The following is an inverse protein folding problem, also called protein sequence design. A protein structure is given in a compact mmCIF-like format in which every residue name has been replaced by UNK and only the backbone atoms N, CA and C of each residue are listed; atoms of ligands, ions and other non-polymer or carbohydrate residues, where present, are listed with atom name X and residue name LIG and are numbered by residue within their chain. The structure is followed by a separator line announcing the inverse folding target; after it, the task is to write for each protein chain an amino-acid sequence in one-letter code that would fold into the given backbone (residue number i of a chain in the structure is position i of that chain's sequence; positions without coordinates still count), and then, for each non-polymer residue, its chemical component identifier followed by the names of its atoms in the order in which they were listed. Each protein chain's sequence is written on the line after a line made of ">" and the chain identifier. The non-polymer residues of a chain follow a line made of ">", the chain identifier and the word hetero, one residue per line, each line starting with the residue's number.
data_IF_774925190438
#
_entry.id   IF_774925190438
#
_cell.length_a   1.000
_cell.length_b   1.000
_cell.length_c   1.000
_cell.angle_alpha   90.00
_cell.angle_beta   90.00
_cell.angle_gamma   90.00
#
_symmetry.space_group_name_H-M   'P 1'
#
loop_
_entity.id
_entity.type
_entity.pdbx_description
1 polymer ?
#
# COMPACT_ATOMS: atom_id res chain seq x y z
N UNK A 1 -15.76 11.40 -3.24
CA UNK A 1 -14.98 11.24 -2.87
C UNK A 1 -14.62 11.75 -1.53
N UNK A 2 -14.63 12.61 -0.82
CA UNK A 2 -13.98 12.88 0.91
C UNK A 2 -14.35 11.85 1.63
N UNK A 3 -15.64 10.94 1.36
CA UNK A 3 -16.13 9.93 2.41
C UNK A 3 -15.30 8.61 2.03
N UNK A 4 -15.04 8.72 1.41
CA UNK A 4 -13.49 7.47 0.65
C UNK A 4 -12.05 7.65 1.25
N UNK A 5 -11.86 8.73 0.92
CA UNK A 5 -10.80 9.35 1.66
C UNK A 5 -11.02 9.32 3.16
N UNK A 6 -11.88 9.61 4.08
CA UNK A 6 -12.42 9.70 5.58
C UNK A 6 -12.25 7.83 5.46
N UNK A 7 -12.93 7.43 5.46
CA UNK A 7 -12.46 5.69 5.22
C UNK A 7 -11.85 5.09 5.34
N UNK A 8 -10.35 5.27 3.65
CA UNK A 8 -9.21 4.88 3.78
C UNK A 8 -8.64 5.24 4.88
N UNK A 9 -8.30 6.67 5.45
CA UNK A 9 -7.50 7.41 7.01
C UNK A 9 -8.02 6.23 8.12
N UNK A 10 -9.44 5.66 8.07
CA UNK A 10 -9.62 4.62 9.14
C UNK A 10 -9.08 3.31 9.01
N UNK A 11 -8.78 2.96 7.82
CA UNK A 11 -7.93 1.60 7.46
C UNK A 11 -6.46 2.07 7.54
N UNK A 12 -5.95 2.90 7.63
CA UNK A 12 -4.80 3.79 7.78
C UNK A 12 -4.00 3.15 9.19
N UNK A 13 -4.88 3.75 9.81
CA UNK A 13 -5.19 3.85 11.33
C UNK A 13 -5.27 2.51 11.29
N UNK A 14 -5.99 1.58 11.13
CA UNK A 14 -5.69 -0.03 11.73
C UNK A 14 -4.02 -0.47 11.25
N UNK A 15 -3.85 0.30 9.90
CA UNK A 15 -2.49 -0.16 9.91
C UNK A 15 -1.52 -0.03 10.68
N UNK A 16 -1.49 1.22 10.95
CA UNK A 16 -0.39 1.72 12.01
C UNK A 16 -0.58 1.16 13.33
N UNK A 17 -1.37 0.94 13.65
CA UNK A 17 -1.27 -0.21 15.03
C UNK A 17 -0.80 -1.35 14.61
N UNK A 18 -0.50 -1.69 13.97
CA UNK A 18 0.25 -3.16 13.57
C UNK A 18 1.76 -2.61 13.80
N UNK A 19 1.88 -1.80 13.16
CA UNK A 19 3.13 -1.05 13.24
C UNK A 19 4.08 -0.76 14.21
N UNK A 20 3.08 -0.13 15.56
CA UNK A 20 3.30 0.19 16.89
C UNK A 20 3.39 -0.42 17.75
N UNK A 21 2.65 -1.74 17.28
CA UNK A 21 2.62 -3.00 18.35
C UNK A 21 4.31 -3.34 18.23
N UNK A 22 4.52 -3.77 16.54
CA UNK A 22 5.63 -4.15 16.55
C UNK A 22 7.12 -3.18 16.74
N UNK A 23 6.58 -2.32 17.54
CA UNK A 23 7.58 -1.24 18.50
C UNK A 23 8.29 -0.47 17.44
N UNK A 24 7.90 0.44 15.99
CA UNK A 24 8.11 1.21 15.26
C UNK A 24 7.83 2.67 15.72
N UNK A 25 8.25 3.35 15.74
CA UNK A 25 7.64 4.71 15.67
C UNK A 25 7.53 5.56 13.99
N UNK A 26 7.22 4.53 13.39
CA UNK A 26 7.05 4.58 11.69
C UNK A 26 5.66 4.78 11.64
N UNK A 27 4.90 5.67 10.97
CA UNK A 27 3.48 5.74 10.74
C UNK A 27 3.10 6.12 8.86
N UNK A 28 2.42 5.50 8.25
CA UNK A 28 1.44 5.31 6.83
C UNK A 28 0.78 6.51 7.04
N UNK A 29 0.50 7.81 6.21
CA UNK A 29 0.03 8.58 5.96
C UNK A 29 -0.68 9.03 4.89
N UNK A 30 -2.30 8.77 4.37
CA UNK A 30 -2.53 9.49 3.30
C UNK A 30 -2.46 11.05 2.20
N UNK A 31 -1.74 10.64 1.73
CA UNK A 31 -0.88 12.26 0.89
C UNK A 31 -2.26 13.31 0.48
N UNK A 32 -2.11 14.23 0.30
CA UNK A 32 -3.10 15.39 -0.04
C UNK A 32 -4.14 14.75 -0.92
N UNK A 33 -4.52 15.38 -0.92
CA UNK A 33 -6.22 14.95 -2.20
C UNK A 33 -5.72 15.98 -3.28
N UNK A 34 -4.66 16.21 -3.94
CA UNK A 34 -4.71 17.12 -4.65
C UNK A 34 -3.24 16.94 -5.17
N UNK A 35 -2.26 15.60 -4.38
CA UNK A 35 -1.56 14.95 -5.00
C UNK A 35 -1.17 13.93 -6.31
N UNK A 36 -0.35 14.15 -6.78
CA UNK A 36 -0.64 13.50 -8.31
C UNK A 36 -1.82 13.11 -8.80
N UNK A 37 -2.62 13.90 -9.40
CA UNK A 37 -3.97 13.63 -9.87
C UNK A 37 -3.27 14.00 -11.71
N UNK A 38 -4.39 13.67 -12.57
CA UNK A 38 -4.44 13.89 -13.70
C UNK A 38 -5.71 13.69 -14.39
N UNK A 39 -6.85 14.17 -13.15
CA UNK A 39 -8.43 14.10 -13.81
C UNK A 39 -8.51 15.60 -12.97
N UNK A 40 -9.42 16.65 -13.44
CA UNK A 40 -10.39 18.03 -12.83
C UNK A 40 -9.13 18.80 -12.45
N UNK A 41 -9.59 19.68 -11.74
CA UNK A 41 -8.88 21.07 -11.11
C UNK A 41 -7.28 20.90 -11.05
N UNK A 42 -6.80 20.01 -9.99
CA UNK A 42 -5.85 19.50 -9.76
C UNK A 42 -5.08 18.65 -11.22
N UNK A 43 -5.19 18.48 -12.25
CA UNK A 43 -4.75 18.32 -13.15
C UNK A 43 -3.34 18.90 -13.62
N UNK A 44 -2.13 18.89 -14.03
CA UNK A 44 -1.29 19.56 -14.59
C UNK A 44 -0.52 20.55 -13.27
N UNK A 45 -1.30 20.16 -11.87
CA UNK A 45 -0.58 21.20 -11.08
C UNK A 45 0.11 20.14 -10.11
N UNK A 46 1.37 20.50 -9.82
CA UNK A 46 2.46 19.91 -8.66
C UNK A 46 2.20 19.93 -7.21
N UNK A 47 1.47 19.27 -7.25
CA UNK A 47 1.57 19.24 -5.06
C UNK A 47 2.15 18.07 -4.45
N UNK A 48 2.45 18.48 -3.28
CA UNK A 48 3.72 17.39 -2.39
C UNK A 48 2.71 16.96 -1.80
N UNK A 49 3.21 15.37 -0.93
CA UNK A 49 2.37 14.89 -0.45
C UNK A 49 1.73 15.71 0.58
N UNK A 50 2.44 16.32 1.52
CA UNK A 50 1.98 17.36 2.74
C UNK A 50 0.96 19.06 1.88
N UNK A 51 0.76 18.72 1.01
CA UNK A 51 0.01 19.50 -0.51
C UNK A 51 0.49 21.04 -0.67
N UNK A 52 1.38 21.20 -0.46
CA UNK A 52 2.12 22.56 -0.97
C UNK A 52 2.11 22.34 -2.54
N UNK A 53 1.89 23.26 -3.05
CA UNK A 53 2.44 23.74 -4.49
C UNK A 53 3.42 23.78 -4.72
N UNK A 54 4.32 22.93 -5.50
CA UNK A 54 5.49 22.79 -5.82
C UNK A 54 5.64 23.33 -7.10
N UNK A 55 7.15 23.61 -7.57
CA UNK A 55 7.49 23.76 -9.38
C UNK A 55 7.66 22.06 -9.79
N UNK A 56 7.67 22.08 -10.98
CA UNK A 56 8.35 21.18 -11.90
C UNK A 56 9.88 20.77 -11.02
N UNK A 57 10.90 21.13 -10.57
CA UNK A 57 12.33 21.12 -10.30
C UNK A 57 12.37 20.35 -9.30
N UNK A 58 11.33 21.07 -8.30
CA UNK A 58 11.16 20.45 -6.53
C UNK A 58 10.78 18.77 -7.01
N UNK A 59 9.58 19.03 -7.72
CA UNK A 59 8.60 17.58 -7.79
C UNK A 59 9.63 16.55 -8.34
N UNK A 60 10.29 17.13 -9.62
CA UNK A 60 11.41 15.78 -10.14
C UNK A 60 12.62 15.85 -9.33
N UNK A 61 13.04 16.57 -8.05
CA UNK A 61 14.01 15.96 -7.33
C UNK A 61 13.63 14.86 -6.02
N UNK A 62 12.06 15.32 -5.85
CA UNK A 62 11.41 14.55 -4.74
C UNK A 62 10.69 13.35 -5.03
N UNK A 63 10.18 13.13 -6.61
CA UNK A 63 9.20 12.38 -6.91
C UNK A 63 9.57 11.28 -6.38
N UNK A 64 10.49 10.26 -6.59
CA UNK A 64 11.28 8.97 -6.39
C UNK A 64 11.12 8.60 -4.98
N UNK A 65 11.03 9.58 -3.80
CA UNK A 65 10.96 9.09 -2.11
C UNK A 65 9.22 9.19 -2.36
N UNK A 66 8.14 9.32 -2.80
CA UNK A 66 7.03 9.36 -3.12
C UNK A 66 5.84 8.51 -3.89
N UNK A 67 6.90 8.31 -5.03
CA UNK A 67 6.14 7.26 -5.83
C UNK A 67 7.21 6.23 -6.11
N UNK A 68 6.55 4.83 -6.61
CA UNK A 68 7.50 3.66 -6.47
C UNK A 68 7.96 3.88 -7.92
N UNK A 69 9.64 3.54 -7.93
CA UNK A 69 10.67 3.99 -8.81
C UNK A 69 10.51 2.39 -9.50
N UNK A 70 11.18 2.30 -10.86
CA UNK A 70 11.27 1.18 -11.79
C UNK A 70 12.16 -0.04 -11.09
N UNK A 71 12.98 0.82 -9.90
CA UNK A 71 14.12 -0.04 -9.26
C UNK A 71 12.70 -1.00 -8.19
N UNK A 72 12.36 0.42 -7.31
CA UNK A 72 11.35 -0.51 -6.59
C UNK A 72 10.34 -1.32 -6.83
N UNK A 73 9.79 -1.10 -8.06
CA UNK A 73 8.79 -2.54 -8.80
C UNK A 73 9.40 -3.55 -9.10
N UNK A 74 10.86 -3.52 -9.61
CA UNK A 74 11.59 -4.36 -9.84
C UNK A 74 11.70 -5.69 -8.90
N UNK A 75 12.14 -4.48 -7.64
CA UNK A 75 12.35 -5.57 -6.50
C UNK A 75 10.99 -6.28 -6.11
N UNK A 76 9.72 -5.27 -5.98
CA UNK A 76 8.58 -6.24 -5.47
C UNK A 76 7.86 -7.19 -6.65
N UNK A 77 8.60 -7.08 -8.11
CA UNK A 77 8.15 -8.23 -8.76
C UNK A 77 9.22 -9.51 -8.69
N UNK A 78 10.49 -9.27 -8.31
CA UNK A 78 10.94 -10.39 -8.00
C UNK A 78 10.57 -11.51 -6.64
N UNK A 79 10.06 -10.65 -5.85
CA UNK A 79 9.49 -10.85 -4.80
C UNK A 79 8.48 -12.27 -5.04
N UNK A 80 7.63 -12.08 -6.43
CA UNK A 80 6.68 -12.19 -6.57
C UNK A 80 6.95 -14.36 -7.15
N UNK A 81 6.07 -15.07 -6.35
CA UNK A 81 6.49 -16.18 -6.83
C UNK A 81 5.34 -17.58 -6.11
N UNK A 82 4.73 -18.18 -6.57
CA UNK A 82 3.49 -18.79 -6.99
C UNK A 82 3.65 -19.94 -5.58
N UNK A 83 2.96 -19.84 -4.81
CA UNK A 83 2.60 -20.78 -3.46
C UNK A 83 1.83 -21.33 -3.59
N UNK A 84 1.40 -22.80 -3.41
CA UNK A 84 0.32 -23.36 -3.60
C UNK A 84 0.20 -24.42 -2.88
N UNK A 85 0.73 -24.86 -1.59
CA UNK A 85 0.92 -26.18 -0.79
C UNK A 85 0.06 -25.35 0.49
N UNK A 86 -1.15 -26.16 0.72
CA UNK A 86 -2.00 -25.86 1.74
C UNK A 86 -1.50 -25.68 2.91
N UNK A 87 -1.45 -24.22 3.70
CA UNK A 87 -0.86 -23.57 4.49
C UNK A 87 -0.04 -23.06 4.85
N UNK A 88 0.64 -23.01 3.71
CA UNK A 88 1.70 -22.22 3.57
C UNK A 88 1.36 -21.06 2.83
N UNK A 89 2.80 -19.69 2.80
CA UNK A 89 2.81 -18.26 2.91
C UNK A 89 3.77 -18.33 1.81
N UNK A 90 4.23 -17.23 0.79
CA UNK A 90 5.27 -16.46 0.43
C UNK A 90 6.06 -15.80 1.83
N UNK A 91 7.15 -15.91 1.63
CA UNK A 91 7.99 -15.07 2.71
C UNK A 91 7.83 -13.43 3.07
N UNK A 92 7.36 -13.68 1.96
CA UNK A 92 6.81 -11.34 1.89
C UNK A 92 5.61 -11.29 3.03
N UNK A 93 4.87 -12.50 2.88
CA UNK A 93 3.42 -12.36 3.54
C UNK A 93 3.04 -13.25 4.78
N UNK A 94 2.76 -12.75 5.77
CA UNK A 94 2.20 -13.28 7.01
C UNK A 94 1.43 -14.19 6.69
N UNK A 95 0.92 -15.38 6.97
CA UNK A 95 -0.30 -15.99 7.92
C UNK A 95 -1.62 -15.33 8.17
N UNK A 96 -3.07 -15.33 7.16
CA UNK A 96 -3.81 -14.51 8.04
C UNK A 96 -4.45 -15.12 9.69
N UNK A 97 -5.15 -14.37 10.80
CA UNK A 97 -5.66 -14.88 11.84
C UNK A 97 -6.17 -16.23 11.67
N UNK A 98 -7.49 -15.84 10.71
CA UNK A 98 -8.11 -16.61 10.55
C UNK A 98 -8.54 -17.16 9.29
N UNK A 99 -8.88 -18.66 9.23
CA UNK A 99 -9.36 -19.12 7.73
C UNK A 99 -10.51 -18.46 7.48
N UNK A 100 -10.71 -19.10 6.05
CA UNK A 100 -12.38 -18.89 5.73
C UNK A 100 -13.41 -19.73 5.66
N UNK A 101 -14.92 -19.49 6.23
CA UNK A 101 -16.08 -19.83 6.21
C UNK A 101 -15.31 -21.28 7.63
N UNK A 102 -15.40 -20.75 8.49
CA UNK A 102 -14.47 -21.99 9.52
C UNK A 102 -13.63 -23.10 9.21
N UNK A 103 -13.49 -22.64 8.15
CA UNK A 103 -12.32 -23.85 7.44
C UNK A 103 -10.98 -23.42 7.91
N UNK A 104 -10.04 -23.90 8.51
CA UNK A 104 -8.60 -23.88 9.26
C UNK A 104 -7.68 -23.49 7.65
N UNK A 105 -6.72 -22.74 8.01
CA UNK A 105 -5.71 -22.01 7.06
C UNK A 105 -5.21 -22.79 6.39
N UNK A 106 -5.05 -23.97 6.55
CA UNK A 106 -4.24 -25.45 5.51
C UNK A 106 -5.73 -26.04 4.73
N UNK A 107 -6.43 -25.31 5.11
CA UNK A 107 -7.87 -26.34 3.93
C UNK A 107 -7.28 -25.76 2.29
N UNK A 108 -8.02 -27.15 1.30
CA UNK A 108 -7.53 -26.87 0.50
C UNK A 108 -8.23 -26.00 -0.37
N UNK A 109 -8.26 -24.67 -0.22
CA UNK A 109 -9.71 -23.44 -0.98
C UNK A 109 -9.46 -24.04 -2.30
N UNK A 110 -8.24 -24.50 -2.96
CA UNK A 110 -8.73 -24.41 -4.55
C UNK A 110 -8.21 -25.49 -4.56
N UNK A 111 -9.16 -26.43 -5.96
CA UNK A 111 -8.53 -27.80 -6.21
C UNK A 111 -8.04 -27.55 -7.90
N UNK A 112 -7.49 -28.13 -8.51
CA UNK A 112 -6.77 -27.79 -9.99
C UNK A 112 -7.40 -28.89 -10.83
N UNK A 113 -8.13 -29.79 -10.35
CA UNK A 113 -8.34 -30.93 -11.42
C UNK A 113 -9.70 -30.33 -12.07
#
# INVERSE_FOLDING_TARGET
>A
RDDYIRDSIAGIGRWNRVIEKAGFGFRLQAPHKAFNRHIGTFDGTRVSPDGRVISEAEWAANVREWLPTEEDRAYVASLMGRVIEPGKMANWIAPPVIGINRQPINFEYVRFN
#
